data_IF_822684169533
#
_entry.id   IF_822684169533
#
_cell.length_a   1.000
_cell.length_b   1.000
_cell.length_c   1.000
_cell.angle_alpha   90.00
_cell.angle_beta   90.00
_cell.angle_gamma   90.00
#
_symmetry.space_group_name_H-M   'P 1'
#
loop_
_entity.id
_entity.type
_entity.pdbx_description
1 polymer ?
#
# COMPACT_ATOMS: atom_id res chain seq x y z
N UNK A 1 6.27 34.61 -21.81
CA UNK A 1 5.02 34.98 -20.34
C UNK A 1 3.66 33.74 -20.48
N UNK A 2 4.78 32.79 -19.80
CA UNK A 2 3.96 31.34 -19.97
C UNK A 2 4.19 31.01 -17.80
N UNK A 3 3.74 32.41 -17.28
CA UNK A 3 3.87 31.41 -16.05
C UNK A 3 2.31 31.43 -15.18
N UNK A 4 1.20 31.58 -16.66
CA UNK A 4 -0.28 31.22 -15.95
C UNK A 4 -0.19 29.85 -16.41
N UNK A 5 0.05 29.40 -17.31
CA UNK A 5 -0.07 28.03 -17.70
C UNK A 5 0.18 26.79 -16.86
N UNK A 6 1.56 26.95 -15.69
CA UNK A 6 1.16 26.14 -14.36
C UNK A 6 0.65 26.47 -13.42
N UNK A 7 0.25 27.41 -13.17
CA UNK A 7 0.07 27.87 -12.02
C UNK A 7 -1.66 27.75 -12.28
N UNK A 8 -2.39 27.91 -13.28
CA UNK A 8 -3.83 26.96 -13.90
C UNK A 8 -3.97 25.78 -14.24
N UNK A 9 -2.91 24.83 -14.52
CA UNK A 9 -2.52 23.62 -14.35
C UNK A 9 -2.53 22.49 -13.01
N UNK A 10 -1.85 23.38 -11.59
CA UNK A 10 -1.92 23.62 -10.45
C UNK A 10 -3.27 23.31 -9.70
N UNK A 11 -4.01 24.68 -10.33
CA UNK A 11 -5.31 24.95 -9.82
C UNK A 11 -6.45 23.99 -10.17
N UNK A 12 -6.15 23.36 -12.13
CA UNK A 12 -7.47 22.64 -12.41
C UNK A 12 -7.37 21.41 -12.50
N UNK A 13 -6.10 20.59 -11.81
CA UNK A 13 -6.17 19.33 -11.50
C UNK A 13 -6.21 19.05 -10.05
N UNK A 14 -7.37 18.41 -10.33
CA UNK A 14 -7.97 17.94 -8.80
C UNK A 14 -7.47 16.87 -8.75
N UNK A 15 -6.08 16.55 -7.85
CA UNK A 15 -5.72 15.31 -7.91
C UNK A 15 -6.44 14.07 -7.03
N UNK A 16 -6.78 13.12 -8.47
CA UNK A 16 -7.97 11.97 -8.34
C UNK A 16 -7.25 11.17 -7.22
N UNK A 17 -7.57 11.32 -6.08
CA UNK A 17 -7.28 10.67 -4.84
C UNK A 17 -7.20 10.73 -3.61
N UNK A 18 -8.54 10.60 -3.16
CA UNK A 18 -8.24 10.94 -1.69
C UNK A 18 -6.85 10.23 -0.73
N UNK A 19 -6.25 11.27 -0.19
CA UNK A 19 -5.34 10.81 0.68
C UNK A 19 -6.44 10.21 1.84
N UNK A 20 -5.93 8.97 2.41
CA UNK A 20 -6.70 8.33 3.89
C UNK A 20 -7.15 9.33 4.61
N UNK A 21 -8.06 9.89 4.94
CA UNK A 21 -8.52 10.44 6.15
C UNK A 21 -8.29 9.60 7.28
N UNK A 22 -7.12 10.25 8.46
CA UNK A 22 -6.47 9.64 9.40
C UNK A 22 -5.83 9.36 9.74
N UNK A 23 -5.04 9.60 11.04
CA UNK A 23 -3.60 9.23 11.58
C UNK A 23 -3.00 8.43 10.42
N UNK A 24 -1.46 9.29 10.23
CA UNK A 24 -0.68 8.69 9.38
C UNK A 24 -0.17 7.31 10.12
N UNK A 25 0.01 6.13 9.32
CA UNK A 25 0.12 5.13 9.67
C UNK A 25 1.91 5.40 10.00
N UNK A 26 2.03 5.38 11.45
CA UNK A 26 3.03 5.54 12.31
C UNK A 26 4.69 4.75 11.81
N UNK A 27 3.94 3.29 11.23
CA UNK A 27 5.21 2.79 10.94
C UNK A 27 4.05 1.47 9.26
N UNK A 28 5.11 1.83 8.45
CA UNK A 28 5.26 0.64 7.61
C UNK A 28 4.41 -0.84 8.03
N UNK A 29 5.20 -0.83 8.50
CA UNK A 29 5.42 -2.31 9.46
C UNK A 29 4.01 -2.61 10.19
N UNK A 30 3.41 -1.45 10.30
CA UNK A 30 2.01 -1.31 11.23
C UNK A 30 0.37 -2.07 9.89
N UNK A 31 0.89 -1.51 8.72
CA UNK A 31 0.27 -2.23 7.37
C UNK A 31 0.57 -3.25 7.24
N UNK A 32 1.70 -3.81 7.00
CA UNK A 32 1.81 -5.03 6.51
C UNK A 32 1.54 -5.93 7.59
N UNK A 33 1.13 -6.07 8.69
CA UNK A 33 0.62 -6.31 9.67
C UNK A 33 -0.50 -6.79 9.44
N UNK A 34 -1.15 -5.67 9.32
CA UNK A 34 -2.83 -6.00 9.06
C UNK A 34 -3.04 -6.83 7.79
N UNK A 35 -2.31 -6.84 6.92
CA UNK A 35 -2.02 -7.68 5.67
C UNK A 35 -1.88 -8.81 5.80
N UNK A 36 -0.95 -8.94 7.35
CA UNK A 36 -0.79 -10.76 7.42
C UNK A 36 -1.77 -11.27 8.24
N UNK A 37 -2.53 -10.58 9.10
CA UNK A 37 -3.51 -10.56 9.79
C UNK A 37 -4.45 -11.21 9.14
N UNK A 38 -4.66 -10.71 7.74
CA UNK A 38 -6.35 -11.00 7.34
C UNK A 38 -5.69 -12.14 6.57
N UNK A 39 -4.08 -12.77 6.02
CA UNK A 39 -4.27 -13.70 5.80
C UNK A 39 -3.72 -14.76 6.78
N UNK A 40 -3.77 -14.45 7.57
CA UNK A 40 -3.87 -15.26 8.88
C UNK A 40 -2.13 -15.83 8.99
N UNK A 41 -1.08 -15.21 8.94
CA UNK A 41 -0.31 -15.48 8.86
C UNK A 41 0.59 -14.92 10.02
N UNK A 42 1.44 -16.04 10.65
CA UNK A 42 2.49 -15.64 12.14
C UNK A 42 3.67 -15.62 11.71
N UNK A 43 4.67 -14.80 12.07
CA UNK A 43 6.31 -14.81 12.29
C UNK A 43 6.72 -14.48 10.83
N UNK A 44 5.92 -13.64 10.15
CA UNK A 44 6.45 -13.37 9.05
C UNK A 44 7.88 -12.55 8.69
N UNK A 45 8.87 -12.65 9.78
CA UNK A 45 9.97 -11.98 9.85
C UNK A 45 10.99 -13.32 9.38
N UNK A 46 10.78 -14.67 10.00
CA UNK A 46 11.20 -15.67 9.88
C UNK A 46 10.63 -16.34 8.38
N UNK A 47 9.87 -15.81 7.93
CA UNK A 47 9.08 -16.63 6.29
C UNK A 47 10.12 -15.21 5.17
N UNK A 48 10.09 -14.27 5.81
CA UNK A 48 10.79 -13.04 5.06
C UNK A 48 12.34 -13.52 4.47
N UNK A 49 13.06 -14.44 5.74
CA UNK A 49 14.36 -14.94 5.74
C UNK A 49 14.43 -15.83 4.65
N UNK A 50 13.19 -16.55 4.39
CA UNK A 50 13.29 -18.09 3.09
C UNK A 50 12.51 -17.03 2.40
N UNK A 51 13.40 -16.91 0.90
CA UNK A 51 12.80 -16.29 -0.24
C UNK A 51 11.76 -17.41 -0.97
N UNK A 52 11.56 -18.70 -0.88
CA UNK A 52 10.77 -19.32 -1.16
C UNK A 52 9.22 -19.26 -0.54
N UNK A 53 9.43 -19.26 0.85
CA UNK A 53 8.06 -18.68 1.67
C UNK A 53 7.58 -17.52 1.65
N UNK A 54 8.19 -16.80 1.47
CA UNK A 54 7.82 -15.05 1.08
C UNK A 54 7.41 -14.90 -0.32
N UNK A 55 7.77 -15.04 -1.27
CA UNK A 55 7.25 -15.80 -2.44
C UNK A 55 5.57 -15.85 -2.24
N UNK A 56 5.66 -17.46 -1.84
CA UNK A 56 4.38 -17.73 -2.24
C UNK A 56 3.57 -17.10 -1.36
N UNK A 57 3.98 -16.21 -0.01
CA UNK A 57 2.98 -15.55 1.08
C UNK A 57 2.86 -14.09 0.02
N UNK A 58 3.77 -13.31 -0.90
CA UNK A 58 2.93 -12.62 -1.40
C UNK A 58 2.00 -13.22 -2.35
N UNK A 59 2.31 -14.26 -3.47
CA UNK A 59 1.64 -14.73 -3.93
C UNK A 59 0.28 -14.87 -3.56
N UNK A 60 -0.50 -15.36 -2.55
CA UNK A 60 -1.36 -15.25 -1.54
C UNK A 60 -1.87 -14.33 -1.14
N UNK A 61 -1.33 -12.68 -0.91
CA UNK A 61 -1.79 -12.00 -0.89
C UNK A 61 -2.37 -11.05 -2.09
N UNK A 62 -1.91 -11.38 -3.11
CA UNK A 62 -1.50 -10.66 -4.39
C UNK A 62 -3.71 -11.09 -4.73
N UNK A 63 -3.52 -12.48 -4.80
CA UNK A 63 -4.87 -13.27 -4.91
C UNK A 63 -6.10 -12.98 -4.26
N UNK A 64 -5.86 -12.28 -3.08
CA UNK A 64 -6.68 -12.05 -1.83
C UNK A 64 -7.73 -10.65 -1.91
N UNK A 65 -9.02 -11.26 -1.92
CA UNK A 65 -10.43 -9.88 -2.85
C UNK A 65 -10.13 -8.76 -1.12
N UNK A 66 -9.77 -9.01 -0.23
CA UNK A 66 -9.55 -7.97 0.45
C UNK A 66 -8.08 -7.53 1.02
N UNK A 67 -7.25 -7.96 -0.25
CA UNK A 67 -5.49 -7.36 -0.40
C UNK A 67 -5.44 -7.13 -1.32
N UNK A 68 -5.97 -7.29 -2.27
CA UNK A 68 -5.78 -7.47 -3.71
C UNK A 68 -6.56 -6.15 -4.51
N UNK A 69 -6.20 -4.88 -3.67
CA UNK A 69 -6.92 -3.59 -4.57
C UNK A 69 -5.64 -3.05 -5.27
N UNK A 70 -6.24 -2.74 -6.75
CA UNK A 70 -5.91 -2.01 -8.09
C UNK A 70 -6.23 -0.95 -7.44
#
# INVERSE_FOLDING_TARGET
>A
MDENRITEKVFNVQPIGTRRKGRPNLRWIDDLEKDLLVLRTKNWRTLAGRKMAWKRLLEKAEVHPGLSSH
#
